data_IF_628127307786
#
_entry.id   IF_628127307786
#
_cell.length_a   1.000
_cell.length_b   1.000
_cell.length_c   1.000
_cell.angle_alpha   90.00
_cell.angle_beta   90.00
_cell.angle_gamma   90.00
#
_symmetry.space_group_name_H-M   'P 1'
#
loop_
_entity.id
_entity.type
_entity.pdbx_description
1 polymer ?
#
# COMPACT_ATOMS: atom_id res chain seq x y z
N UNK A 1 -17.84 29.80 -26.95
CA UNK A 1 -17.86 29.78 -25.75
C UNK A 1 -19.07 29.21 -25.36
N UNK A 2 -19.10 27.44 -25.36
CA UNK A 2 -20.44 26.82 -25.30
C UNK A 2 -20.47 26.58 -23.41
N UNK A 3 -21.67 26.77 -22.84
CA UNK A 3 -21.54 26.17 -21.31
C UNK A 3 -22.78 25.26 -21.49
N UNK A 4 -22.12 24.21 -21.01
CA UNK A 4 -22.91 22.79 -20.24
C UNK A 4 -23.68 23.38 -19.32
N UNK A 5 -24.76 24.05 -19.48
CA UNK A 5 -25.54 23.86 -17.82
C UNK A 5 -26.52 22.61 -18.07
N UNK A 6 -25.75 21.64 -17.23
CA UNK A 6 -26.67 20.26 -16.71
C UNK A 6 -28.00 20.81 -16.39
N UNK A 7 -28.65 20.39 -17.20
CA UNK A 7 -30.08 20.22 -16.74
C UNK A 7 -30.31 19.19 -16.02
N UNK A 8 -30.53 19.37 -14.43
CA UNK A 8 -31.08 18.49 -13.82
C UNK A 8 -32.54 18.34 -13.36
N UNK A 9 -32.99 17.38 -13.53
CA UNK A 9 -34.39 16.97 -13.47
C UNK A 9 -35.08 17.20 -11.95
N UNK A 10 -36.11 18.19 -12.01
CA UNK A 10 -36.61 18.77 -10.25
C UNK A 10 -37.07 17.45 -9.45
N UNK A 11 -37.07 16.18 -10.19
CA UNK A 11 -37.11 15.20 -9.22
C UNK A 11 -36.35 14.50 -8.75
N UNK A 12 -35.13 14.58 -9.11
CA UNK A 12 -33.99 13.78 -8.40
C UNK A 12 -33.29 14.69 -7.70
N UNK A 13 -33.05 14.07 -6.45
CA UNK A 13 -32.55 14.37 -5.22
C UNK A 13 -31.21 14.60 -4.94
N UNK A 14 -30.59 15.49 -5.56
CA UNK A 14 -29.15 15.18 -5.53
C UNK A 14 -28.19 14.63 -4.05
N UNK A 15 -28.18 13.07 -4.28
CA UNK A 15 -27.15 12.77 -3.11
C UNK A 15 -26.10 13.15 -2.70
N UNK A 16 -25.59 13.75 -1.99
CA UNK A 16 -24.33 14.27 -1.68
C UNK A 16 -23.36 12.88 -1.24
N UNK A 17 -23.31 12.17 -2.27
CA UNK A 17 -22.14 11.49 -1.36
C UNK A 17 -20.81 12.37 -1.43
N UNK A 18 -20.01 12.50 0.14
CA UNK A 18 -18.87 12.82 0.21
C UNK A 18 -17.86 12.13 -0.54
N UNK A 19 -16.83 12.59 -1.03
CA UNK A 19 -16.06 11.96 -2.06
C UNK A 19 -14.90 10.85 -1.19
N UNK A 20 -14.98 11.30 0.34
CA UNK A 20 -14.15 11.23 1.38
C UNK A 20 -14.67 10.84 2.55
N UNK A 21 -15.15 9.87 2.82
CA UNK A 21 -15.95 9.01 4.03
C UNK A 21 -14.72 9.27 4.45
N UNK A 22 -14.52 9.13 6.59
CA UNK A 22 -13.64 9.15 7.05
C UNK A 22 -13.40 7.88 7.07
N UNK A 23 -12.07 7.45 7.10
CA UNK A 23 -11.01 6.04 6.53
C UNK A 23 -10.13 5.76 7.26
N UNK A 24 -9.75 4.41 7.53
CA UNK A 24 -8.71 4.65 8.67
C UNK A 24 -7.07 3.29 7.57
N UNK A 25 -6.66 3.51 7.79
CA UNK A 25 -5.22 3.31 6.92
C UNK A 25 -4.48 2.28 7.47
N UNK A 26 -4.41 0.89 7.26
CA UNK A 26 -3.92 -0.27 7.85
C UNK A 26 -3.09 -0.78 6.78
N UNK A 27 -1.52 -0.79 7.33
CA UNK A 27 -0.67 -2.50 6.78
C UNK A 27 -0.57 -3.22 7.47
N UNK A 28 -0.47 -4.23 6.34
CA UNK A 28 -0.55 -5.92 6.38
C UNK A 28 0.90 -6.69 5.80
N UNK A 29 1.43 -7.43 6.55
CA UNK A 29 2.50 -8.33 6.11
C UNK A 29 1.94 -9.88 5.65
N UNK A 30 1.99 -10.14 4.92
CA UNK A 30 1.38 -11.70 4.93
C UNK A 30 2.70 -12.52 4.27
N UNK A 31 2.80 -13.77 4.58
CA UNK A 31 3.77 -14.76 3.97
C UNK A 31 3.35 -16.12 3.47
N UNK A 32 4.05 -16.65 2.77
CA UNK A 32 3.64 -17.64 1.91
C UNK A 32 3.86 -19.52 2.72
N UNK A 33 4.47 -19.15 4.11
CA UNK A 33 4.14 -19.81 5.00
C UNK A 33 3.14 -19.78 6.11
N UNK A 34 2.04 -18.95 5.82
CA UNK A 34 1.40 -18.93 6.73
C UNK A 34 1.34 -17.66 7.67
N UNK A 35 2.79 -17.44 7.75
CA UNK A 35 2.92 -16.20 9.35
C UNK A 35 2.11 -15.05 8.45
N UNK A 36 1.85 -13.64 9.64
CA UNK A 36 1.39 -13.01 9.18
C UNK A 36 1.89 -11.89 10.35
N UNK A 37 2.55 -10.73 10.23
CA UNK A 37 2.81 -9.46 10.84
C UNK A 37 1.40 -9.49 11.71
N UNK A 38 1.49 -8.56 12.44
CA UNK A 38 0.40 -8.26 13.52
C UNK A 38 0.01 -6.92 12.87
N UNK A 39 -1.28 -6.70 12.59
CA UNK A 39 -1.91 -5.36 11.88
C UNK A 39 -1.62 -4.23 12.21
N UNK A 40 -0.81 -3.08 11.44
CA UNK A 40 -0.35 -1.83 11.89
C UNK A 40 -1.40 -0.87 11.73
N UNK A 41 -1.90 -0.38 12.34
CA UNK A 41 -2.60 0.86 12.14
C UNK A 41 -2.09 2.29 11.87
N UNK A 42 -2.09 2.82 10.84
CA UNK A 42 -1.76 4.08 10.99
C UNK A 42 -2.45 5.13 11.59
N UNK A 43 -1.89 6.18 12.48
CA UNK A 43 -2.54 6.73 13.21
C UNK A 43 -3.02 7.84 12.22
N UNK A 44 -4.65 8.08 12.73
CA UNK A 44 -5.55 9.14 12.37
C UNK A 44 -4.26 10.41 11.83
N UNK A 45 -5.06 11.19 10.57
CA UNK A 45 -4.47 12.22 10.20
C UNK A 45 -3.05 12.14 9.79
N UNK A 46 -2.11 11.17 9.31
CA UNK A 46 -1.16 10.51 9.17
C UNK A 46 -1.53 10.20 7.64
N UNK A 47 -0.83 11.29 6.85
CA UNK A 47 -0.77 10.65 4.82
C UNK A 47 0.43 9.82 5.06
N UNK A 48 0.27 8.69 4.88
CA UNK A 48 1.41 7.93 4.23
C UNK A 48 2.00 8.44 2.87
N UNK A 49 3.12 9.09 2.75
CA UNK A 49 4.33 9.50 2.07
C UNK A 49 5.71 8.92 1.74
N UNK A 50 6.93 8.86 1.46
CA UNK A 50 7.71 8.09 1.19
C UNK A 50 8.24 8.34 2.86
N UNK A 51 8.30 9.43 3.51
CA UNK A 51 9.22 9.35 4.54
C UNK A 51 8.69 8.88 5.57
N UNK A 52 6.94 8.73 5.67
CA UNK A 52 6.06 8.06 6.57
C UNK A 52 6.32 6.30 6.43
N UNK A 53 6.34 6.01 5.06
CA UNK A 53 6.20 4.94 4.73
C UNK A 53 7.40 3.83 5.18
N UNK A 54 9.27 4.61 4.87
CA UNK A 54 10.01 4.30 5.35
C UNK A 54 10.59 4.09 6.71
N UNK A 55 9.56 4.98 7.78
CA UNK A 55 9.85 5.05 8.95
C UNK A 55 9.25 3.77 9.59
N UNK A 56 7.46 3.32 9.20
CA UNK A 56 7.20 2.01 9.07
C UNK A 56 7.84 1.17 8.64
N UNK A 57 8.50 0.69 7.44
CA UNK A 57 9.27 -0.03 7.23
C UNK A 57 10.05 -0.56 8.17
N UNK A 58 11.00 0.66 7.58
CA UNK A 58 12.06 0.64 9.14
C UNK A 58 11.87 -0.01 10.32
N UNK A 59 10.65 0.60 11.29
CA UNK A 59 10.93 0.15 12.88
C UNK A 59 9.66 -1.17 12.83
N UNK A 60 8.41 -1.04 11.61
CA UNK A 60 7.72 -2.26 12.01
C UNK A 60 8.10 -3.38 11.42
N UNK A 61 8.04 -3.30 9.65
CA UNK A 61 8.22 -4.18 8.70
C UNK A 61 9.55 -5.09 8.97
N UNK A 62 10.66 -4.45 8.81
CA UNK A 62 11.95 -4.85 9.01
C UNK A 62 12.19 -5.60 10.37
N UNK A 63 12.22 -5.51 11.68
CA UNK A 63 11.98 -5.55 13.02
C UNK A 63 11.12 -7.02 13.15
N UNK A 64 9.69 -6.73 12.19
CA UNK A 64 8.80 -8.38 12.03
C UNK A 64 9.71 -8.95 11.64
N UNK A 65 10.09 -8.87 10.29
CA UNK A 65 11.14 -9.79 8.99
C UNK A 65 12.46 -10.42 9.68
N UNK A 66 13.44 -9.79 10.60
CA UNK A 66 14.53 -10.49 11.16
C UNK A 66 14.02 -10.89 12.22
N UNK A 67 12.97 -10.97 13.12
CA UNK A 67 12.32 -12.06 14.01
C UNK A 67 11.73 -13.45 13.62
N UNK A 68 11.35 -12.96 12.37
CA UNK A 68 10.40 -14.34 11.64
C UNK A 68 11.72 -14.79 10.60
N UNK A 69 12.11 -14.20 10.52
CA UNK A 69 13.06 -14.75 9.28
C UNK A 69 14.61 -14.29 9.31
N UNK A 70 15.19 -14.78 10.93
CA UNK A 70 16.38 -14.19 11.03
C UNK A 70 18.37 -14.60 10.23
N UNK A 71 17.37 -15.80 9.22
CA UNK A 71 18.10 -16.24 8.18
C UNK A 71 18.01 -15.77 6.55
N UNK A 72 17.00 -14.96 6.74
CA UNK A 72 16.56 -14.51 5.48
C UNK A 72 15.79 -15.30 4.57
N UNK A 73 16.10 -15.68 3.52
CA UNK A 73 15.01 -16.97 2.75
C UNK A 73 13.41 -16.32 2.49
N UNK A 74 13.38 -14.80 1.44
CA UNK A 74 12.09 -14.62 1.59
C UNK A 74 12.12 -13.20 0.49
N UNK A 75 11.54 -12.88 -0.10
CA UNK A 75 11.34 -12.22 -1.65
C UNK A 75 10.05 -11.39 -1.19
N UNK A 76 10.59 -10.12 -0.76
CA UNK A 76 9.21 -8.59 -0.31
C UNK A 76 8.74 -8.84 -1.89
N UNK A 77 7.16 -8.26 -1.39
CA UNK A 77 6.48 -7.98 -3.05
C UNK A 77 5.31 -6.74 -2.80
N UNK A 78 5.29 -5.84 -3.19
CA UNK A 78 4.43 -4.57 -3.21
C UNK A 78 4.26 -4.17 -4.63
N UNK A 79 2.88 -3.29 -4.57
CA UNK A 79 2.44 -2.87 -5.71
C UNK A 79 3.00 -1.30 -6.03
N UNK A 80 2.57 -1.18 -6.78
CA UNK A 80 3.14 0.36 -7.85
C UNK A 80 2.78 1.57 -7.40
N UNK A 81 2.55 1.77 -6.23
CA UNK A 81 2.03 2.92 -5.36
C UNK A 81 3.63 3.92 -5.74
N UNK A 82 2.84 5.19 -5.82
CA UNK A 82 4.37 6.28 -5.62
C UNK A 82 5.20 6.23 -4.43
N UNK A 83 5.13 5.68 -3.67
CA UNK A 83 5.72 5.96 -1.81
C UNK A 83 6.83 4.44 -2.30
N UNK A 84 6.35 3.45 -2.97
CA UNK A 84 6.68 2.48 -3.41
C UNK A 84 8.15 2.44 -3.94
N UNK A 85 7.42 3.08 -5.48
CA UNK A 85 8.21 3.30 -6.66
C UNK A 85 9.54 4.69 -6.12
N UNK A 86 9.36 5.47 -5.34
CA UNK A 86 10.19 6.15 -4.92
C UNK A 86 11.47 5.62 -4.85
N UNK A 87 13.00 6.53 -4.90
CA UNK A 87 13.99 5.97 -5.07
C UNK A 87 14.61 5.84 -3.81
N UNK A 88 14.26 6.36 -3.08
CA UNK A 88 15.06 6.29 -1.52
C UNK A 88 14.39 4.96 -0.96
N UNK A 89 13.31 5.02 -1.39
CA UNK A 89 12.30 3.25 -1.28
C UNK A 89 12.93 2.09 -1.68
N UNK A 90 13.43 2.22 -2.90
CA UNK A 90 14.06 1.51 -3.01
C UNK A 90 15.36 0.76 -2.78
N UNK A 91 15.88 2.14 -2.50
CA UNK A 91 17.38 1.67 -2.31
C UNK A 91 17.38 1.02 -0.89
N UNK A 92 15.79 1.36 -0.01
CA UNK A 92 15.87 0.58 1.20
C UNK A 92 15.61 -0.97 1.11
N UNK A 93 15.13 -1.22 0.06
CA UNK A 93 14.78 -2.54 -0.40
C UNK A 93 16.05 -3.46 -0.72
N UNK A 94 16.78 -2.82 -1.44
CA UNK A 94 18.38 -3.05 -1.76
C UNK A 94 19.13 -3.79 -0.49
N UNK A 95 18.86 -2.45 0.45
CA UNK A 95 19.66 -2.47 1.60
C UNK A 95 18.83 -3.17 2.69
N UNK A 96 17.91 -3.65 2.60
CA UNK A 96 17.26 -4.08 4.14
C UNK A 96 16.88 -5.54 3.71
N UNK A 97 15.86 -5.81 2.54
CA UNK A 97 15.55 -7.48 2.24
C UNK A 97 16.84 -8.44 1.44
N UNK A 98 16.05 -9.35 1.77
CA UNK A 98 17.04 -10.54 1.30
C UNK A 98 17.03 -10.45 -0.25
N UNK A 99 15.78 -10.58 -1.15
CA UNK A 99 15.13 -9.94 -2.42
C UNK A 99 13.89 -9.29 -1.77
N UNK A 100 13.46 -8.70 -3.46
CA UNK A 100 12.65 -7.88 -3.85
C UNK A 100 12.02 -7.67 -4.84
N UNK A 101 10.14 -7.80 -5.42
CA UNK A 101 10.29 -7.67 -6.84
C UNK A 101 10.51 -6.31 -6.98
N UNK A 102 11.06 -5.78 -8.32
CA UNK A 102 11.43 -4.48 -8.92
C UNK A 102 9.88 -4.71 -9.69
N UNK A 103 10.11 -2.91 -9.96
CA UNK A 103 8.92 -2.71 -10.53
C UNK A 103 8.86 -3.45 -12.13
N UNK A 104 9.84 -3.55 -12.40
CA UNK A 104 9.52 -4.11 -13.85
C UNK A 104 9.19 -5.66 -13.77
N UNK A 105 8.91 -6.15 -12.87
CA UNK A 105 8.13 -7.73 -12.41
C UNK A 105 7.08 -7.29 -12.12
N UNK A 106 6.44 -6.27 -12.25
CA UNK A 106 4.65 -5.68 -11.68
C UNK A 106 4.00 -5.19 -13.02
N UNK A 107 2.99 -6.07 -13.58
CA UNK A 107 1.86 -5.33 -14.56
C UNK A 107 1.07 -4.31 -14.17
N UNK A 108 1.11 -3.42 -14.97
CA UNK A 108 0.48 -1.93 -14.30
C UNK A 108 -0.88 -2.12 -14.59
N UNK A 109 -1.99 -1.67 -13.02
CA UNK A 109 -3.14 -1.75 -13.10
C UNK A 109 -3.65 -3.24 -12.47
N UNK A 110 -2.65 -4.12 -12.21
CA UNK A 110 -2.72 -6.01 -12.06
C UNK A 110 -3.17 -5.83 -10.61
N UNK A 111 -4.29 -5.86 -10.21
CA UNK A 111 -5.11 -6.55 -8.44
C UNK A 111 -4.95 -7.23 -8.79
N UNK A 112 -5.13 -8.08 -9.46
CA UNK A 112 -5.33 -9.89 -8.94
C UNK A 112 -4.52 -10.47 -9.22
N UNK A 113 -2.92 -9.84 -9.36
CA UNK A 113 -1.68 -10.61 -8.73
C UNK A 113 -1.40 -10.39 -7.56
N UNK A 114 -1.76 -9.28 -6.74
CA UNK A 114 -1.47 -9.13 -5.32
C UNK A 114 -2.49 -9.96 -4.15
N UNK A 115 -1.63 -10.98 -3.29
CA UNK A 115 -2.55 -11.71 -2.88
C UNK A 115 -3.24 -11.37 -1.69
N UNK A 116 -2.80 -9.94 -1.46
CA UNK A 116 -3.47 -9.21 -0.45
C UNK A 116 -4.96 -8.36 -1.01
N UNK A 117 -4.93 -8.28 -2.20
CA UNK A 117 -6.23 -7.84 -2.88
C UNK A 117 -7.02 -8.37 -3.75
N UNK A 118 -7.00 -9.90 -3.42
CA UNK A 118 -7.56 -11.01 -4.50
C UNK A 118 -8.30 -12.06 -3.67
N UNK A 119 -7.43 -12.24 -2.52
CA UNK A 119 -7.60 -13.53 -1.71
C UNK A 119 -7.69 -13.40 -0.06
N UNK A 120 -7.58 -11.96 0.78
CA UNK A 120 -7.15 -11.72 2.28
C UNK A 120 -8.37 -10.93 2.58
#
# INVERSE_FOLDING_TARGET
>A
MINFGLLLDPKVRPINRTKQAAGVMMLDVVASDGKAMPLFWVPKDIKINTKEYLKVMNEVVKSWLDQTYPQGGYVGQQDLAPAHQNAKTQKWYEMNLDDFWTWSMWPPFFRDCSPLDYCI
#
